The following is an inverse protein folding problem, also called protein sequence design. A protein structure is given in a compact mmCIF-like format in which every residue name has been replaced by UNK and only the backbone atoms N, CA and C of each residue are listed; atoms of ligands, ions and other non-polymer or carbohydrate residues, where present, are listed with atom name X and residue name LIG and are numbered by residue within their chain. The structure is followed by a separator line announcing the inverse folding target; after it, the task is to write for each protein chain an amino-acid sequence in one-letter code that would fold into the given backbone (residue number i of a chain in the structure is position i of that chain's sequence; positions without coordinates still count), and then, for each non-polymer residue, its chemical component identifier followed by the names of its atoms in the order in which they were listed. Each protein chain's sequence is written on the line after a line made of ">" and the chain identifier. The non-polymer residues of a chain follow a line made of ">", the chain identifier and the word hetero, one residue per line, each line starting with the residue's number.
data_IF_603703040924
#
_entry.id   IF_603703040924
#
_cell.length_a   1.000
_cell.length_b   1.000
_cell.length_c   1.000
_cell.angle_alpha   90.00
_cell.angle_beta   90.00
_cell.angle_gamma   90.00
#
_symmetry.space_group_name_H-M   'P 1'
#
loop_
_entity.id
_entity.type
_entity.pdbx_description
1 polymer ?
#
# COMPACT_ATOMS: atom_id res chain seq x y z
N UNK A 1 13.59 33.66 -18.94
CA UNK A 1 12.18 33.34 -18.89
C UNK A 1 12.51 31.60 -19.48
N UNK A 2 13.25 31.20 -18.03
CA UNK A 2 13.25 29.41 -17.82
C UNK A 2 12.01 28.47 -17.36
N UNK A 3 11.75 27.86 -18.68
CA UNK A 3 10.92 27.08 -18.69
C UNK A 3 10.53 25.98 -17.46
N UNK A 4 9.95 26.08 -16.74
CA UNK A 4 9.87 25.52 -14.88
C UNK A 4 9.09 24.11 -15.64
N UNK A 5 10.49 23.05 -16.05
CA UNK A 5 9.90 21.86 -16.59
C UNK A 5 9.61 20.98 -15.69
N UNK A 6 8.68 21.19 -15.08
CA UNK A 6 7.98 20.16 -13.59
C UNK A 6 7.41 19.08 -14.06
N UNK A 7 7.52 17.91 -13.96
CA UNK A 7 6.52 16.40 -13.90
C UNK A 7 5.33 16.85 -13.43
N UNK A 8 4.26 16.79 -14.44
CA UNK A 8 3.15 16.92 -13.77
C UNK A 8 2.68 14.93 -14.01
N UNK A 9 2.13 14.48 -12.73
CA UNK A 9 2.08 13.08 -12.19
C UNK A 9 -0.01 13.25 -11.70
N UNK A 10 -0.82 12.52 -12.98
CA UNK A 10 -1.94 12.79 -12.81
C UNK A 10 -2.35 11.63 -11.51
N UNK A 11 -1.85 10.62 -11.28
CA UNK A 11 -2.56 9.22 -10.46
C UNK A 11 -0.91 8.65 -10.28
N UNK A 12 -0.51 7.96 -8.66
CA UNK A 12 0.63 7.07 -8.36
C UNK A 12 0.17 5.60 -8.29
N UNK A 13 1.12 4.87 -8.71
CA UNK A 13 0.81 3.27 -8.60
C UNK A 13 1.81 3.14 -7.80
N UNK A 14 1.49 2.53 -6.28
CA UNK A 14 2.60 2.03 -5.65
C UNK A 14 2.52 0.02 -5.87
N UNK A 15 3.68 -0.22 -6.51
CA UNK A 15 3.59 -1.59 -6.54
C UNK A 15 4.52 -2.50 -5.68
N UNK A 16 3.79 -3.25 -4.94
CA UNK A 16 4.50 -4.31 -3.99
C UNK A 16 4.48 -5.51 -4.32
N UNK A 17 5.93 -5.74 -4.98
CA UNK A 17 5.92 -7.57 -5.10
C UNK A 17 5.70 -8.97 -4.37
N UNK A 18 5.15 -9.53 -4.42
CA UNK A 18 4.43 -10.46 -3.47
C UNK A 18 4.79 -11.74 -3.99
N UNK A 19 4.94 -12.96 -3.28
CA UNK A 19 5.52 -14.59 -3.83
C UNK A 19 4.50 -15.24 -4.11
N UNK A 20 2.88 -15.08 -3.61
CA UNK A 20 1.95 -15.99 -3.73
C UNK A 20 0.62 -15.16 -3.66
N UNK A 21 0.38 -14.88 -5.06
CA UNK A 21 -1.06 -14.13 -4.65
C UNK A 21 -2.09 -14.08 -3.98
N UNK A 22 -2.54 -14.85 -3.55
CA UNK A 22 -3.69 -15.94 -2.74
C UNK A 22 -3.20 -15.42 -1.12
N UNK A 23 -1.99 -15.90 -1.14
CA UNK A 23 -1.69 -15.50 0.45
C UNK A 23 -1.81 -13.93 0.64
N UNK A 24 -0.83 -13.24 -0.71
CA UNK A 24 -0.88 -11.90 -0.16
C UNK A 24 -2.68 -11.24 -0.26
N UNK A 25 -3.54 -11.69 -1.06
CA UNK A 25 -4.42 -10.70 -1.19
C UNK A 25 -5.44 -10.94 0.19
N UNK A 26 -5.47 -12.39 0.73
CA UNK A 26 -5.73 -12.47 1.83
C UNK A 26 -5.05 -11.28 2.76
N UNK A 27 -4.33 -11.33 3.01
CA UNK A 27 -3.77 -10.83 4.12
C UNK A 27 -3.75 -9.05 4.08
N UNK A 28 -3.69 -8.51 2.66
CA UNK A 28 -3.71 -7.10 2.04
C UNK A 28 -4.77 -6.86 2.57
N UNK A 29 -6.38 -7.38 2.04
CA UNK A 29 -7.72 -7.22 2.37
C UNK A 29 -7.79 -7.29 3.92
N UNK A 30 -7.05 -7.77 4.82
CA UNK A 30 -7.48 -7.88 6.28
C UNK A 30 -6.26 -6.34 6.19
N UNK A 31 -5.40 -5.46 5.77
CA UNK A 31 -5.00 -4.50 6.02
C UNK A 31 -5.68 -3.37 5.77
N UNK A 32 -5.82 -3.51 4.46
CA UNK A 32 -6.84 -2.42 4.14
C UNK A 32 -8.46 -2.37 4.64
N UNK A 33 -8.75 -3.66 4.86
CA UNK A 33 -10.70 -3.59 5.12
C UNK A 33 -11.50 -3.65 4.26
N UNK A 34 -10.56 -4.04 3.05
CA UNK A 34 -11.74 -3.82 1.86
C UNK A 34 -10.81 -5.42 0.20
N UNK A 35 -12.29 -5.53 -0.28
CA UNK A 35 -11.58 -6.45 -1.26
C UNK A 35 -10.55 -5.50 -1.94
N UNK A 36 -9.67 -6.20 -3.44
CA UNK A 36 -9.17 -5.82 -4.09
C UNK A 36 -10.31 -4.97 -4.91
N UNK A 37 -10.19 -3.54 -5.63
CA UNK A 37 -11.16 -3.16 -6.57
C UNK A 37 -11.14 -3.60 -7.77
N UNK A 38 -9.66 -3.86 -8.34
CA UNK A 38 -9.46 -4.54 -9.69
C UNK A 38 -8.83 -6.35 -9.72
N UNK A 39 -8.49 -6.83 -10.15
CA UNK A 39 -8.04 -7.90 -10.71
C UNK A 39 -7.79 -8.34 -12.30
N UNK A 40 -7.01 -7.30 -12.85
CA UNK A 40 -6.68 -7.41 -14.38
C UNK A 40 -6.14 -8.24 -14.84
N UNK A 41 -5.22 -9.12 -14.48
CA UNK A 41 -4.95 -10.21 -14.49
C UNK A 41 -4.17 -10.93 -13.25
N UNK A 42 -4.12 -12.16 -13.34
CA UNK A 42 -3.81 -13.09 -12.53
C UNK A 42 -2.72 -12.41 -11.56
N UNK A 43 -1.85 -12.38 -11.99
CA UNK A 43 -0.73 -11.45 -11.31
C UNK A 43 -0.61 -10.48 -10.79
N UNK A 44 -1.44 -9.67 -10.62
CA UNK A 44 -1.87 -8.47 -10.21
C UNK A 44 -3.64 -7.94 -9.53
N UNK A 45 -3.03 -7.34 -8.18
CA UNK A 45 -4.57 -6.85 -7.77
C UNK A 45 -4.58 -5.29 -7.41
N UNK A 46 -5.22 -4.39 -7.66
CA UNK A 46 -5.51 -3.25 -7.37
C UNK A 46 -6.34 -2.79 -6.05
N UNK A 47 -5.41 -2.08 -5.09
CA UNK A 47 -6.29 -1.49 -3.96
C UNK A 47 -6.07 0.09 -4.42
N UNK A 48 -7.78 0.72 -4.71
CA UNK A 48 -7.58 2.16 -4.73
C UNK A 48 -7.24 2.76 -3.83
N UNK A 49 -6.83 3.55 -3.51
CA UNK A 49 -6.63 4.28 -1.85
C UNK A 49 -7.58 5.42 -1.99
N UNK A 50 -7.52 6.26 -3.42
CA UNK A 50 -8.43 7.89 -3.50
C UNK A 50 -8.30 7.58 -5.02
N UNK A 51 -8.79 8.59 -5.39
CA UNK A 51 -9.08 8.87 -6.36
C UNK A 51 -7.82 9.14 -7.58
N UNK A 52 -6.51 9.39 -6.60
CA UNK A 52 -5.03 9.75 -7.43
C UNK A 52 -4.34 8.95 -6.90
N UNK A 53 -4.18 7.77 -5.89
CA UNK A 53 -3.74 6.55 -5.61
C UNK A 53 -3.61 5.24 -5.79
N UNK A 54 -3.62 4.25 -6.06
CA UNK A 54 -4.07 2.72 -6.44
C UNK A 54 -2.26 2.45 -5.60
N UNK A 55 -2.20 1.24 -4.86
CA UNK A 55 -1.10 0.23 -4.07
C UNK A 55 -1.85 -0.94 -5.31
N UNK A 56 -0.88 -1.62 -5.98
CA UNK A 56 -0.65 -2.62 -6.82
C UNK A 56 0.42 -4.58 -6.12
N UNK A 57 -0.71 -5.25 -5.72
CA UNK A 57 0.20 -5.91 -5.61
C UNK A 57 0.76 -6.91 -6.89
N UNK A 58 1.61 -7.08 -6.92
CA UNK A 58 2.67 -7.71 -8.00
C UNK A 58 2.98 -8.89 -8.31
N UNK A 59 2.86 -9.84 -8.96
CA UNK A 59 3.26 -11.31 -8.61
C UNK A 59 4.44 -11.40 -9.22
N UNK A 60 5.69 -11.21 -8.54
CA UNK A 60 7.11 -11.23 -8.46
C UNK A 60 7.82 -11.79 -7.64
N UNK A 61 7.67 -13.39 -7.44
CA UNK A 61 8.89 -13.87 -6.52
C UNK A 61 10.21 -13.69 -6.08
N UNK A 62 11.01 -12.92 -7.52
CA UNK A 62 12.04 -12.49 -6.93
C UNK A 62 12.56 -11.34 -6.66
N UNK A 63 11.28 -10.61 -6.41
CA UNK A 63 11.33 -9.51 -5.60
C UNK A 63 10.74 -9.19 -4.24
N UNK A 64 10.05 -10.51 -4.00
CA UNK A 64 8.81 -10.41 -2.81
C UNK A 64 9.82 -10.29 -1.60
N UNK A 65 8.96 -9.27 -1.12
CA UNK A 65 9.68 -8.66 0.51
C UNK A 65 10.33 -7.73 0.23
N UNK A 66 10.59 -7.25 -1.20
CA UNK A 66 11.40 -6.20 -0.87
C UNK A 66 10.62 -4.81 -1.46
N UNK A 67 9.55 -4.78 -0.87
CA UNK A 67 8.72 -3.37 -1.20
C UNK A 67 8.37 -2.65 -0.13
N UNK A 68 8.38 -1.28 -0.33
CA UNK A 68 8.32 -0.37 1.32
C UNK A 68 6.83 0.91 0.46
N UNK A 69 6.22 0.69 1.33
CA UNK A 69 4.92 1.54 1.24
C UNK A 69 4.75 2.35 2.57
N UNK A 70 4.84 3.78 2.25
CA UNK A 70 4.49 4.57 3.67
C UNK A 70 2.85 5.29 2.96
N UNK A 71 1.75 4.96 3.89
CA UNK A 71 0.73 5.63 3.64
C UNK A 71 0.59 6.63 4.97
N UNK A 72 0.13 7.53 4.19
CA UNK A 72 -0.39 8.92 5.78
C UNK A 72 -1.59 8.74 5.86
N UNK A 73 -2.15 8.74 6.93
CA UNK A 73 -3.55 8.37 7.27
C UNK A 73 -4.02 9.91 8.08
N UNK A 74 -4.97 10.02 8.59
CA UNK A 74 -6.07 11.12 9.57
C UNK A 74 -5.62 10.58 11.02
N UNK A 75 -5.57 9.31 10.98
CA UNK A 75 -5.51 9.15 12.53
C UNK A 75 -4.81 7.93 12.45
N UNK A 76 -3.69 7.12 13.24
CA UNK A 76 -3.14 6.19 12.90
C UNK A 76 -3.23 5.13 14.11
N UNK A 77 -4.32 6.07 15.01
CA UNK A 77 -4.75 5.12 16.44
C UNK A 77 -6.48 4.49 15.81
N UNK A 78 -6.74 5.25 15.14
CA UNK A 78 -8.16 4.60 13.88
C UNK A 78 -7.11 3.79 13.63
N UNK A 79 -6.50 3.94 12.46
CA UNK A 79 -5.63 3.00 11.57
C UNK A 79 -5.53 1.52 12.41
N UNK A 80 -5.03 1.72 13.31
CA UNK A 80 -4.13 0.40 13.89
C UNK A 80 -5.31 -0.24 14.90
N UNK A 81 -6.13 0.34 15.48
CA UNK A 81 -7.41 -0.32 16.23
C UNK A 81 -8.45 -1.25 14.55
N UNK A 82 -8.31 -0.44 13.76
CA UNK A 82 -9.16 -0.80 12.63
C UNK A 82 -8.60 -2.40 12.31
N UNK A 83 -6.63 -2.10 12.15
CA UNK A 83 -6.59 -3.43 11.37
C UNK A 83 -5.75 -4.54 12.65
N UNK A 84 -6.08 -4.10 13.61
CA UNK A 84 -6.85 -5.35 15.00
C UNK A 84 -7.19 -6.02 15.11
N UNK A 85 -8.57 -4.82 14.77
CA UNK A 85 -10.08 -5.47 14.83
C UNK A 85 -9.78 -7.09 14.07
N UNK A 86 -8.97 -7.01 12.43
CA UNK A 86 -8.79 -7.61 11.45
C UNK A 86 -7.78 -8.62 11.77
N UNK A 87 -7.60 -8.93 12.38
CA UNK A 87 -6.44 -10.16 13.59
C UNK A 87 -5.71 -9.77 13.00
N UNK A 88 -4.67 -8.50 12.70
CA UNK A 88 -3.30 -8.36 12.37
C UNK A 88 -2.69 -7.15 13.27
N UNK A 89 -1.45 -7.53 13.77
CA UNK A 89 -1.28 -6.66 15.32
C UNK A 89 0.10 -5.82 14.74
N UNK A 90 0.01 -4.28 14.08
CA UNK A 90 0.84 -3.84 13.83
C UNK A 90 1.98 -3.44 14.62
N UNK A 91 3.62 -3.85 14.43
CA UNK A 91 4.32 -2.95 15.05
C UNK A 91 4.22 -1.87 15.37
N UNK A 92 4.29 -0.84 16.51
CA UNK A 92 4.19 0.29 16.40
C UNK A 92 5.83 0.49 16.64
N UNK A 93 6.80 0.87 15.74
CA UNK A 93 8.01 1.62 16.12
C UNK A 93 7.68 3.31 16.74
N UNK A 94 8.11 3.15 18.13
CA UNK A 94 7.52 4.78 18.80
C UNK A 94 9.30 5.41 18.07
N UNK A 95 9.96 5.19 17.34
CA UNK A 95 10.56 6.18 16.84
C UNK A 95 10.42 7.47 16.46
N UNK A 96 9.79 7.85 17.22
CA UNK A 96 9.72 9.52 16.92
C UNK A 96 10.62 10.23 15.88
N UNK A 97 10.29 10.75 14.66
CA UNK A 97 11.09 11.33 13.91
C UNK A 97 11.29 12.77 15.12
N UNK A 98 12.37 12.65 15.56
CA UNK A 98 12.73 13.74 16.04
C UNK A 98 13.35 14.63 14.70
N UNK A 99 11.97 15.17 14.60
CA UNK A 99 12.84 16.68 13.60
C UNK A 99 13.43 17.79 14.08
N UNK A 100 14.43 17.54 14.08
CA UNK A 100 15.87 18.23 14.54
C UNK A 100 15.81 19.32 13.77
#
# INVERSE_FOLDING_TARGET
>A
MTTDSTLTVAHTLAGLPVSDMGRAEDWYVKLFGKPADAAPMDILRDFRMSELATVQLVLDPDHAGGGLLTLDVSSIDDAVAGIQARGLHPQRDDTTSRTG
#
